data_IF_247302277223
#
_entry.id   IF_247302277223
#
_cell.length_a   1.000
_cell.length_b   1.000
_cell.length_c   1.000
_cell.angle_alpha   90.00
_cell.angle_beta   90.00
_cell.angle_gamma   90.00
#
_symmetry.space_group_name_H-M   'P 1'
#
loop_
_entity.id
_entity.type
_entity.pdbx_description
1 polymer ?
#
# COMPACT_ATOMS: atom_id res chain seq x y z
N UNK A 1 20.38 58.90 25.71
CA UNK A 1 20.21 58.98 24.55
C UNK A 1 21.21 57.49 23.92
N UNK A 2 22.52 57.64 24.18
CA UNK A 2 23.03 56.33 23.79
C UNK A 2 22.59 54.76 24.26
N UNK A 3 22.16 54.83 25.35
CA UNK A 3 21.71 53.64 25.78
C UNK A 3 20.40 52.77 24.64
N UNK A 4 19.60 53.43 23.78
CA UNK A 4 18.77 53.00 23.14
C UNK A 4 19.08 53.00 21.47
N UNK A 5 20.19 53.55 21.33
CA UNK A 5 21.09 53.46 20.36
C UNK A 5 21.89 51.85 20.06
N UNK A 6 22.11 51.71 21.27
CA UNK A 6 22.84 50.04 21.23
C UNK A 6 21.86 49.28 21.02
N UNK A 7 20.38 49.45 21.75
CA UNK A 7 19.64 48.57 21.74
C UNK A 7 18.91 48.61 20.25
N UNK A 8 18.77 49.35 19.60
CA UNK A 8 18.20 49.65 18.16
C UNK A 8 19.90 48.40 17.02
N UNK A 9 20.84 49.13 17.65
CA UNK A 9 21.85 48.51 16.55
C UNK A 9 22.04 46.93 17.19
N UNK A 10 21.62 46.26 18.42
CA UNK A 10 21.53 45.18 18.51
C UNK A 10 20.26 44.18 17.92
N UNK A 11 19.40 45.17 17.96
CA UNK A 11 18.22 44.35 17.11
C UNK A 11 18.40 44.42 15.78
N UNK A 12 18.65 45.46 14.69
CA UNK A 12 19.53 45.18 13.44
C UNK A 12 20.13 44.00 13.63
N UNK A 13 21.28 44.01 14.15
CA UNK A 13 21.91 42.73 14.11
C UNK A 13 21.07 41.58 13.87
N UNK A 14 20.35 41.15 14.79
CA UNK A 14 19.22 39.99 14.89
C UNK A 14 18.76 39.71 13.74
N UNK A 15 17.97 40.70 13.63
CA UNK A 15 17.26 40.52 11.96
C UNK A 15 18.38 40.32 11.02
N UNK A 16 19.32 41.04 10.76
CA UNK A 16 20.47 40.78 9.54
C UNK A 16 20.83 39.54 9.68
N UNK A 17 21.28 38.67 10.78
CA UNK A 17 21.65 37.69 11.22
C UNK A 17 20.54 36.45 10.59
N UNK A 18 19.50 37.05 11.14
CA UNK A 18 18.05 35.72 10.67
C UNK A 18 17.74 36.10 9.29
N UNK A 19 18.09 37.14 8.44
CA UNK A 19 17.70 37.21 7.20
C UNK A 19 19.23 36.59 6.16
N UNK A 20 19.84 37.00 6.90
CA UNK A 20 21.31 35.89 6.20
C UNK A 20 21.20 34.37 6.71
N UNK A 21 20.83 34.14 7.66
CA UNK A 21 20.42 32.63 7.77
C UNK A 21 19.72 32.41 6.47
N UNK A 22 20.12 31.79 5.41
CA UNK A 22 19.16 31.44 4.57
C UNK A 22 19.47 30.26 5.54
N UNK A 23 18.62 29.41 6.38
CA UNK A 23 18.12 27.75 6.57
C UNK A 23 18.11 27.86 5.18
N UNK A 24 19.11 26.92 4.87
CA UNK A 24 19.11 25.98 3.22
C UNK A 24 17.90 25.00 4.25
N UNK A 25 16.45 25.17 3.72
CA UNK A 25 16.24 23.96 3.03
C UNK A 25 16.87 24.13 1.98
N UNK A 26 17.78 23.16 2.58
CA UNK A 26 18.00 22.24 1.23
C UNK A 26 16.55 21.89 1.18
N UNK A 27 15.82 21.75 -0.23
CA UNK A 27 15.79 20.76 -0.13
C UNK A 27 16.54 19.49 -0.21
N UNK A 28 16.48 19.14 1.14
CA UNK A 28 16.74 17.54 1.35
C UNK A 28 15.66 17.43 0.40
N UNK A 29 15.35 16.93 -0.96
CA UNK A 29 15.28 15.65 -1.60
C UNK A 29 15.05 14.55 -0.86
N UNK A 30 13.74 13.75 -0.08
CA UNK A 30 14.03 13.07 -0.19
C UNK A 30 13.92 12.00 -1.40
N UNK A 31 15.38 12.42 -1.90
CA UNK A 31 16.14 11.38 -2.85
C UNK A 31 16.67 10.06 -2.47
N UNK A 32 15.22 9.48 -2.05
CA UNK A 32 15.09 8.04 -2.49
C UNK A 32 15.81 7.76 -3.25
N UNK A 33 16.98 7.43 -3.35
CA UNK A 33 17.92 6.92 -4.57
C UNK A 33 17.38 6.12 -5.78
N UNK A 34 17.66 6.46 -6.66
CA UNK A 34 17.30 5.92 -7.62
C UNK A 34 16.74 4.08 -7.52
N UNK A 35 17.88 3.76 -6.69
CA UNK A 35 17.75 2.46 -5.92
C UNK A 35 16.77 2.36 -4.94
N UNK A 36 16.47 3.07 -3.95
CA UNK A 36 15.32 3.17 -3.08
C UNK A 36 14.03 3.18 -3.84
N UNK A 37 13.93 4.12 -4.88
CA UNK A 37 12.45 4.37 -5.69
C UNK A 37 12.39 2.96 -6.49
N UNK A 38 13.23 2.28 -7.05
CA UNK A 38 13.16 1.34 -7.28
C UNK A 38 12.80 -0.06 -6.52
N UNK A 39 13.24 -0.33 -5.54
CA UNK A 39 13.07 -1.00 -4.51
C UNK A 39 11.32 -0.56 -3.79
N UNK A 40 11.05 0.73 -3.76
CA UNK A 40 9.82 0.82 -3.20
C UNK A 40 8.69 0.70 -4.26
N UNK A 41 8.78 0.62 -5.55
CA UNK A 41 8.30 0.04 -6.94
C UNK A 41 7.94 -1.29 -6.92
N UNK A 42 9.43 -1.94 -6.76
CA UNK A 42 9.03 -3.42 -6.86
C UNK A 42 8.58 -4.05 -5.45
N UNK A 43 8.70 -3.18 -4.35
CA UNK A 43 7.55 -3.60 -2.97
C UNK A 43 6.02 -3.51 -3.38
N UNK A 44 5.70 -2.00 -4.09
CA UNK A 44 4.46 -1.61 -4.23
C UNK A 44 3.51 -1.78 -5.36
N UNK A 45 3.98 -2.34 -6.01
CA UNK A 45 3.53 -3.70 -7.23
C UNK A 45 2.95 -4.95 -7.58
N UNK A 46 2.81 -5.66 -7.56
CA UNK A 46 1.62 -6.46 -7.96
C UNK A 46 2.48 -7.14 -8.91
N UNK A 47 3.22 -8.42 -8.26
CA UNK A 47 3.93 -8.90 -9.72
C UNK A 47 3.06 -10.12 -10.48
N UNK A 48 1.79 -10.08 -10.13
CA UNK A 48 0.74 -10.40 -11.36
C UNK A 48 0.00 -9.40 -11.80
N UNK A 49 -0.96 -9.54 -12.86
CA UNK A 49 -1.80 -8.62 -13.34
C UNK A 49 -3.78 -8.67 -12.53
N UNK A 50 -4.45 -7.91 -11.61
CA UNK A 50 -5.04 -7.95 -10.98
C UNK A 50 -6.66 -9.49 -11.87
N UNK A 51 -6.18 -9.07 -13.05
CA UNK A 51 -6.83 -10.58 -14.18
C UNK A 51 -6.70 -12.00 -13.81
N UNK A 52 -5.01 -12.29 -13.17
CA UNK A 52 -4.56 -13.46 -12.53
C UNK A 52 -5.34 -13.55 -11.46
N UNK A 53 -5.60 -13.04 -10.25
CA UNK A 53 -6.10 -12.78 -9.50
C UNK A 53 -7.39 -13.51 -9.14
N UNK A 54 -8.62 -12.56 -10.70
CA UNK A 54 -9.68 -13.33 -10.49
C UNK A 54 -10.03 -14.53 -11.45
N UNK A 55 -8.75 -14.60 -12.13
CA UNK A 55 -8.54 -16.21 -12.73
C UNK A 55 -8.79 -17.29 -11.87
N UNK A 56 -7.56 -16.79 -10.76
CA UNK A 56 -7.35 -18.16 -10.41
C UNK A 56 -8.59 -18.47 -8.98
N UNK A 57 -9.14 -17.10 -8.39
CA UNK A 57 -10.22 -17.65 -7.46
C UNK A 57 -11.34 -18.22 -8.34
N UNK A 58 -11.87 -17.79 -9.66
CA UNK A 58 -12.67 -18.24 -10.69
C UNK A 58 -12.38 -19.99 -10.72
N UNK A 59 -11.27 -20.08 -10.41
CA UNK A 59 -10.45 -21.48 -11.02
C UNK A 59 -10.67 -22.58 -9.94
N UNK A 60 -10.22 -22.00 -8.48
CA UNK A 60 -10.35 -22.29 -7.31
C UNK A 60 -12.03 -22.80 -7.08
N UNK A 61 -12.52 -22.05 -7.14
CA UNK A 61 -14.02 -22.23 -6.89
C UNK A 61 -14.97 -23.08 -7.79
N UNK A 62 -14.01 -23.31 -9.37
CA UNK A 62 -14.45 -24.60 -10.27
C UNK A 62 -14.28 -25.54 -9.73
N UNK A 63 -12.94 -26.03 -9.18
CA UNK A 63 -12.14 -27.30 -8.69
C UNK A 63 -11.98 -27.89 -7.52
N UNK A 64 -12.48 -26.64 -6.61
CA UNK A 64 -11.67 -27.15 -5.18
C UNK A 64 -13.24 -26.43 -4.23
N UNK A 65 -13.76 -25.88 -4.49
CA UNK A 65 -14.91 -25.32 -3.38
C UNK A 65 -16.60 -26.07 -3.44
N UNK A 66 -16.47 -26.85 -2.90
CA UNK A 66 -18.01 -27.36 -2.95
C UNK A 66 -19.14 -26.90 -3.31
N UNK A 67 -19.34 -25.71 -2.69
CA UNK A 67 -20.51 -24.46 -3.13
C UNK A 67 -20.10 -23.39 -3.76
N UNK A 68 -19.08 -23.80 -5.05
CA UNK A 68 -18.39 -22.16 -5.76
C UNK A 68 -19.16 -21.98 -6.56
N UNK A 69 -20.33 -23.40 -7.06
CA UNK A 69 -21.27 -22.57 -8.84
C UNK A 69 -22.25 -21.37 -8.02
N UNK A 70 -22.25 -21.44 -6.66
CA UNK A 70 -23.46 -20.42 -6.35
C UNK A 70 -22.64 -18.92 -6.39
N UNK A 71 -21.41 -18.94 -6.28
CA UNK A 71 -20.04 -17.40 -6.04
C UNK A 71 -19.72 -17.09 -7.98
N UNK A 72 -19.72 -18.62 -8.99
CA UNK A 72 -19.19 -18.61 -10.21
C UNK A 72 -20.73 -17.71 -10.27
N UNK A 73 -21.70 -17.66 -10.61
CA UNK A 73 -22.53 -16.81 -11.29
C UNK A 73 -22.82 -15.56 -11.09
N UNK A 74 -22.12 -14.88 -10.17
CA UNK A 74 -21.67 -13.36 -10.14
C UNK A 74 -20.14 -12.93 -10.39
N UNK A 75 -19.61 -14.07 -10.98
CA UNK A 75 -18.33 -13.57 -11.25
C UNK A 75 -17.60 -11.87 -11.94
N UNK A 76 -18.70 -11.94 -12.56
CA UNK A 76 -18.53 -10.67 -13.21
C UNK A 76 -18.73 -9.75 -12.83
N UNK A 77 -18.93 -9.40 -11.20
CA UNK A 77 -19.30 -8.57 -10.10
C UNK A 77 -17.47 -8.87 -8.96
N UNK A 78 -17.14 -9.72 -9.05
CA UNK A 78 -15.61 -9.85 -8.52
C UNK A 78 -15.16 -8.75 -8.73
N UNK A 79 -14.54 -8.24 -7.59
CA UNK A 79 -13.49 -7.10 -7.58
C UNK A 79 -12.13 -7.57 -6.89
N UNK A 80 -10.47 -7.22 -7.60
CA UNK A 80 -9.60 -7.80 -6.87
C UNK A 80 -8.90 -6.61 -6.74
N UNK A 81 -8.56 -6.31 -5.27
CA UNK A 81 -8.05 -5.12 -4.83
C UNK A 81 -6.94 -5.78 -4.45
N UNK A 82 -5.38 -5.59 -4.67
CA UNK A 82 -3.82 -5.64 -4.31
C UNK A 82 -3.49 -4.76 -2.69
N UNK A 83 -2.80 -6.02 -1.85
CA UNK A 83 -2.45 -5.42 -0.18
C UNK A 83 -1.01 -5.51 -0.40
N UNK A 84 -0.03 -5.01 -0.07
CA UNK A 84 1.38 -4.97 0.26
C UNK A 84 1.45 -5.42 1.35
N UNK A 85 0.68 -5.33 2.46
CA UNK A 85 1.04 -5.76 3.95
C UNK A 85 -0.30 -6.81 3.78
N UNK A 86 -0.28 -8.01 4.45
CA UNK A 86 -1.66 -8.68 4.51
C UNK A 86 -2.84 -8.20 6.05
N UNK A 87 -4.08 -8.11 6.02
CA UNK A 87 -4.74 -7.72 7.43
C UNK A 87 -4.24 -8.73 8.20
N UNK A 88 -4.14 -8.38 9.48
CA UNK A 88 -3.43 -8.22 10.82
C UNK A 88 -3.92 -9.58 11.51
N UNK A 89 -4.65 -10.43 11.18
CA UNK A 89 -5.16 -11.38 12.03
C UNK A 89 -6.13 -12.69 11.47
N UNK A 90 -5.11 -13.24 10.59
CA UNK A 90 -5.52 -14.94 10.51
C UNK A 90 -4.25 -15.50 10.59
N UNK A 91 -3.97 -16.99 11.01
CA UNK A 91 -2.93 -16.99 11.60
C UNK A 91 -1.88 -17.69 10.19
N UNK A 92 -1.96 -17.19 9.01
CA UNK A 92 -0.82 -17.85 8.10
C UNK A 92 0.26 -16.77 7.89
N UNK A 93 1.30 -17.60 7.75
CA UNK A 93 2.96 -17.31 7.66
C UNK A 93 2.48 -16.71 6.03
N UNK A 94 2.50 -15.26 6.31
CA UNK A 94 2.04 -14.68 4.69
C UNK A 94 2.89 -13.83 4.13
N UNK A 95 3.97 -14.59 3.35
CA UNK A 95 5.05 -13.49 2.30
C UNK A 95 4.40 -12.72 1.55
N UNK A 96 4.16 -11.02 2.02
CA UNK A 96 4.51 -10.02 1.28
C UNK A 96 3.15 -9.53 0.43
N UNK A 97 2.36 -10.22 -0.70
CA UNK A 97 2.01 -10.28 -1.95
C UNK A 97 0.26 -10.96 -1.91
N UNK A 98 -0.47 -10.07 -1.33
CA UNK A 98 -1.79 -11.27 -1.67
C UNK A 98 -2.53 -9.90 -2.64
N UNK A 99 -3.84 -10.19 -3.08
CA UNK A 99 -4.96 -10.31 -3.63
C UNK A 99 -5.88 -10.46 -2.99
N UNK A 100 -7.24 -9.50 -2.54
CA UNK A 100 -7.99 -10.31 -1.98
C UNK A 100 -9.50 -10.16 -3.25
N UNK A 101 -9.80 -11.16 -3.27
CA UNK A 101 -10.87 -10.96 -4.33
C UNK A 101 -12.31 -11.35 -3.54
N UNK A 102 -13.14 -10.00 -3.90
CA UNK A 102 -14.52 -9.94 -3.39
C UNK A 102 -15.67 -10.33 -4.36
N UNK A 103 -16.84 -11.08 -3.96
CA UNK A 103 -17.99 -10.58 -4.31
C UNK A 103 -18.56 -9.80 -3.72
N UNK A 104 -19.05 -8.56 -4.94
CA UNK A 104 -19.74 -7.45 -4.55
C UNK A 104 -21.41 -7.57 -3.97
N UNK A 105 -21.47 -8.64 -4.18
CA UNK A 105 -23.01 -9.29 -4.22
C UNK A 105 -23.30 -9.47 -2.62
N UNK A 106 -21.89 -11.03 -2.74
CA UNK A 106 -22.42 -11.67 -1.41
C UNK A 106 -21.45 -11.35 -0.20
N UNK A 107 -21.01 -10.59 -0.53
CA UNK A 107 -19.90 -9.77 0.43
C UNK A 107 -19.04 -11.13 0.68
N UNK A 108 -19.28 -11.73 0.13
CA UNK A 108 -18.03 -12.84 0.33
C UNK A 108 -16.47 -13.15 -0.39
N UNK A 109 -15.02 -13.41 0.20
CA UNK A 109 -13.92 -13.38 -0.09
C UNK A 109 -12.99 -14.30 0.00
N UNK A 110 -12.16 -13.95 -0.69
CA UNK A 110 -10.69 -15.02 -1.23
C UNK A 110 -9.70 -14.30 -0.87
N UNK A 111 -8.46 -14.82 -0.62
CA UNK A 111 -6.97 -13.92 -0.46
C UNK A 111 -6.13 -14.84 -1.38
N UNK A 112 -5.76 -14.15 -2.50
CA UNK A 112 -4.87 -15.26 -3.27
C UNK A 112 -3.22 -14.72 -2.83
N UNK A 113 -2.45 -15.63 -2.65
CA UNK A 113 -1.37 -15.30 -2.33
C UNK A 113 -0.31 -15.48 -3.52
N UNK A 114 0.38 -14.26 -3.90
CA UNK A 114 1.48 -14.71 -5.45
C UNK A 114 2.64 -15.01 -4.90
N UNK A 115 3.28 -15.41 -3.64
CA UNK A 115 4.33 -16.14 -3.40
C UNK A 115 4.02 -17.32 -3.09
N UNK A 116 3.07 -17.58 -2.84
CA UNK A 116 2.78 -19.70 -2.45
C UNK A 116 1.99 -19.76 -3.60
N UNK A 117 1.02 -19.23 -4.78
CA UNK A 117 0.07 -19.13 -4.88
C UNK A 117 -1.42 -19.93 -4.21
N UNK A 118 -1.09 -19.77 -2.97
CA UNK A 118 -2.40 -20.45 -1.97
C UNK A 118 -3.71 -19.37 -2.11
N UNK A 119 -5.35 -20.06 -1.99
CA UNK A 119 -6.19 -19.26 -1.79
C UNK A 119 -6.35 -19.45 -0.63
N UNK A 120 -7.34 -18.73 0.28
CA UNK A 120 -7.54 -19.04 1.41
C UNK A 120 -9.42 -18.07 1.54
N UNK A 121 -10.27 -19.08 1.38
CA UNK A 121 -11.68 -18.51 1.60
C UNK A 121 -11.63 -17.87 3.36
N UNK A 122 -12.38 -16.31 3.03
CA UNK A 122 -11.67 -16.07 4.74
C UNK A 122 -13.82 -15.51 4.79
N UNK A 123 -14.57 -15.27 3.80
CA UNK A 123 -16.08 -15.10 3.95
C UNK A 123 -16.64 -15.61 2.81
N UNK A 124 -16.30 -17.43 2.64
CA UNK A 124 -17.18 -17.85 2.14
C UNK A 124 -17.05 -19.33 2.42
N UNK A 125 -18.28 -19.56 1.58
CA UNK A 125 -18.83 -21.68 2.11
C UNK A 125 -18.17 -22.35 1.06
N UNK A 126 -17.03 -22.61 1.61
CA UNK A 126 -15.94 -23.62 1.00
C UNK A 126 -15.26 -24.57 2.15
#
# INVERSE_FOLDING_TARGET
MLKWFIVGAIAVAIILVGSYGRIPFTEISLATSAETQATAVAENTPRKPRSEALFQVRKFLEEECSNGDMYLKNAHRFEAVWMRMPWTNDHHYREGHEWTVTDQLSGAFWRYYEDTGEIVSVKADC
#
